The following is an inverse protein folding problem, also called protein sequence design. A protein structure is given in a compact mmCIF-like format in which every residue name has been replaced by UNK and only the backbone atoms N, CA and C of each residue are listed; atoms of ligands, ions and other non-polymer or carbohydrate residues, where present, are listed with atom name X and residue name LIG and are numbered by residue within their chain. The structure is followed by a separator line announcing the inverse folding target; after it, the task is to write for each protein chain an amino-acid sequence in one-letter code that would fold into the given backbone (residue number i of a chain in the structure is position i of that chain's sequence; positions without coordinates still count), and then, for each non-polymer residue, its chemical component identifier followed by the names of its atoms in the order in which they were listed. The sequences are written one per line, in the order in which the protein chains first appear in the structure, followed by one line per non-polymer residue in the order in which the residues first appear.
data_IF_534907976380
#
_entry.id   IF_534907976380
#
_cell.length_a   1.000
_cell.length_b   1.000
_cell.length_c   1.000
_cell.angle_alpha   90.00
_cell.angle_beta   90.00
_cell.angle_gamma   90.00
#
_symmetry.space_group_name_H-M   'P 1'
#
loop_
_entity.id
_entity.type
_entity.pdbx_description
1 polymer ?
#
# COMPACT_ATOMS: atom_id res chain seq x y z
N UNK A 1 -8.55 -33.73 -21.44
CA UNK A 1 -8.58 -33.76 -20.28
C UNK A 1 -7.76 -33.21 -19.61
N UNK A 2 -6.20 -33.70 -20.21
CA UNK A 2 -5.15 -32.65 -19.63
C UNK A 2 -4.97 -30.97 -19.72
N UNK A 3 -5.86 -30.33 -20.79
CA UNK A 3 -5.80 -29.05 -21.05
C UNK A 3 -6.87 -28.42 -19.79
N UNK A 4 -7.86 -29.03 -19.74
CA UNK A 4 -8.60 -28.98 -18.32
C UNK A 4 -8.37 -28.88 -16.97
N UNK A 5 -7.43 -29.92 -16.57
CA UNK A 5 -6.40 -30.02 -15.65
C UNK A 5 -5.35 -28.67 -15.25
N UNK A 6 -4.58 -28.77 -16.47
CA UNK A 6 -3.92 -26.89 -16.71
C UNK A 6 -4.15 -26.12 -16.27
N UNK A 7 -5.50 -25.95 -16.79
CA UNK A 7 -6.20 -24.39 -16.34
C UNK A 7 -6.88 -24.27 -15.30
N UNK A 8 -6.84 -25.55 -14.38
CA UNK A 8 -7.76 -25.11 -13.10
C UNK A 8 -6.38 -25.34 -12.30
N UNK A 9 -5.00 -25.90 -12.54
CA UNK A 9 -4.03 -25.89 -12.02
C UNK A 9 -3.24 -23.84 -11.94
N UNK A 10 -3.74 -23.70 -13.50
CA UNK A 10 -3.22 -22.45 -13.52
C UNK A 10 -4.07 -21.12 -12.65
N UNK A 11 -5.44 -21.31 -12.58
CA UNK A 11 -6.33 -20.46 -11.55
C UNK A 11 -5.82 -20.91 -10.11
N UNK A 12 -5.73 -21.76 -9.64
CA UNK A 12 -5.57 -22.41 -8.10
C UNK A 12 -4.05 -21.43 -7.89
N UNK A 13 -2.83 -21.75 -8.73
CA UNK A 13 -1.69 -20.87 -8.75
C UNK A 13 -1.29 -19.75 -8.78
N UNK A 14 -2.42 -18.76 -9.24
CA UNK A 14 -2.82 -17.29 -9.46
C UNK A 14 -2.93 -16.67 -8.42
N UNK A 15 -4.28 -17.73 -7.61
CA UNK A 15 -5.33 -17.44 -6.21
C UNK A 15 -4.24 -17.55 -5.05
N UNK A 16 -3.49 -18.41 -4.90
CA UNK A 16 -2.19 -18.14 -4.18
C UNK A 16 -1.19 -16.98 -4.02
N UNK A 17 -0.92 -17.24 -5.15
CA UNK A 17 0.26 -15.82 -5.49
C UNK A 17 -0.63 -14.46 -4.74
N UNK A 18 -1.82 -14.15 -5.72
CA UNK A 18 -2.64 -13.09 -5.07
C UNK A 18 -2.65 -12.65 -3.69
N UNK A 19 -3.26 -14.10 -2.90
CA UNK A 19 -3.52 -14.09 -1.62
C UNK A 19 -1.97 -13.68 -0.74
N UNK A 20 -1.24 -14.01 -1.26
CA UNK A 20 0.72 -14.21 -0.80
C UNK A 20 1.05 -12.53 -1.02
N UNK A 21 0.59 -12.26 -1.95
CA UNK A 21 0.93 -10.51 -2.41
C UNK A 21 0.12 -9.49 -1.34
N UNK A 22 -0.96 -9.70 -1.22
CA UNK A 22 -1.72 -9.28 -0.07
C UNK A 22 -1.15 -9.03 1.04
N UNK A 23 -0.70 -10.20 1.31
CA UNK A 23 0.10 -10.47 2.98
C UNK A 23 1.12 -10.12 3.17
N UNK A 24 2.13 -9.92 1.71
CA UNK A 24 3.45 -9.48 1.71
C UNK A 24 2.79 -7.91 1.89
N UNK A 25 2.50 -7.30 0.71
CA UNK A 25 2.47 -5.83 0.85
C UNK A 25 2.13 -5.71 2.08
N UNK A 26 0.83 -5.78 2.74
CA UNK A 26 0.53 -5.46 4.24
C UNK A 26 1.92 -5.80 5.23
N UNK A 27 2.46 -6.39 5.08
CA UNK A 27 3.89 -6.42 5.88
C UNK A 27 4.86 -5.91 5.89
N UNK A 28 5.19 -5.70 4.20
CA UNK A 28 6.37 -4.74 4.36
C UNK A 28 6.04 -3.32 3.82
N UNK A 29 4.99 -2.90 3.69
CA UNK A 29 4.48 -1.07 3.48
C UNK A 29 5.13 -0.56 4.62
N UNK A 30 4.37 -1.00 5.50
CA UNK A 30 4.83 0.09 7.10
C UNK A 30 6.26 0.01 7.49
N UNK A 31 7.23 -1.33 6.96
CA UNK A 31 9.02 -1.34 7.40
C UNK A 31 9.37 -0.15 6.25
N UNK A 32 9.08 -0.22 4.98
CA UNK A 32 9.52 0.59 3.66
C UNK A 32 9.12 1.94 3.80
N UNK A 33 7.88 2.46 4.26
CA UNK A 33 7.80 3.88 5.01
C UNK A 33 8.61 4.14 6.25
N UNK A 34 9.03 3.72 7.11
CA UNK A 34 9.50 4.03 8.70
C UNK A 34 10.97 3.99 7.58
N UNK A 35 11.46 3.03 7.16
CA UNK A 35 12.73 2.79 6.78
C UNK A 35 13.50 4.44 5.90
N UNK A 36 12.83 4.36 4.89
CA UNK A 36 12.37 5.93 4.20
C UNK A 36 12.63 7.01 4.55
N UNK A 37 11.60 6.96 5.12
CA UNK A 37 11.51 8.42 6.27
C UNK A 37 12.48 8.69 7.06
N UNK A 38 13.19 7.42 7.97
CA UNK A 38 14.22 7.88 8.80
C UNK A 38 15.82 8.19 8.00
N UNK A 39 15.78 7.93 6.50
CA UNK A 39 16.64 8.55 5.72
C UNK A 39 16.79 9.67 5.17
N UNK A 40 15.07 10.09 5.24
CA UNK A 40 15.37 11.51 5.07
C UNK A 40 14.73 12.62 6.27
N UNK A 41 14.73 12.18 6.97
CA UNK A 41 14.98 13.18 8.55
C UNK A 41 16.18 13.01 9.41
N UNK A 42 16.90 13.09 8.90
CA UNK A 42 18.18 13.12 9.04
C UNK A 42 18.64 14.21 10.24
N UNK A 43 18.02 14.82 10.99
CA UNK A 43 17.94 15.85 11.29
C UNK A 43 17.40 15.99 12.77
N UNK A 44 15.97 15.22 12.52
CA UNK A 44 14.71 16.08 13.59
C UNK A 44 14.63 14.52 14.49
N UNK A 45 15.06 14.06 15.74
CA UNK A 45 14.80 13.15 16.59
C UNK A 45 14.19 14.03 17.98
N UNK A 46 13.11 14.66 17.03
CA UNK A 46 12.49 15.72 18.58
C UNK A 46 10.79 15.18 17.92
N UNK A 47 10.26 14.39 19.04
CA UNK A 47 8.69 14.32 18.79
C UNK A 47 8.40 13.01 17.20
N UNK A 48 8.95 11.96 17.14
CA UNK A 48 8.41 11.11 17.23
C UNK A 48 6.79 11.08 17.83
N UNK A 49 5.99 11.38 17.02
CA UNK A 49 4.01 11.36 17.42
C UNK A 49 4.30 10.18 18.77
N UNK A 50 3.41 10.54 20.02
CA UNK A 50 3.23 10.07 20.68
C UNK A 50 3.13 8.42 20.46
N UNK A 51 3.67 7.08 21.41
CA UNK A 51 3.24 6.02 21.30
C UNK A 51 1.81 5.41 21.56
N UNK A 52 0.79 6.03 21.61
CA UNK A 52 -0.31 6.27 22.74
C UNK A 52 -1.34 6.49 21.86
N UNK A 53 -1.69 7.00 20.82
CA UNK A 53 -3.08 6.68 19.63
C UNK A 53 -2.27 5.57 18.84
N UNK A 54 -2.97 4.74 18.97
CA UNK A 54 -3.53 3.36 18.27
C UNK A 54 -3.31 3.87 16.83
N UNK A 55 -2.11 3.16 15.85
CA UNK A 55 -1.66 4.18 15.32
C UNK A 55 -2.66 4.45 13.64
N UNK A 56 -3.82 5.33 13.99
CA UNK A 56 -4.80 5.39 12.95
C UNK A 56 -4.12 5.50 11.97
N UNK A 57 -3.09 5.89 11.61
CA UNK A 57 -2.48 6.75 10.34
C UNK A 57 -1.99 5.49 9.79
N UNK A 58 -1.16 4.42 10.24
CA UNK A 58 -1.06 3.00 9.94
C UNK A 58 -2.19 1.95 9.33
N UNK A 59 -3.54 2.09 10.18
CA UNK A 59 -4.39 1.12 9.94
C UNK A 59 -5.00 1.87 8.90
N UNK A 60 -5.18 3.09 8.62
CA UNK A 60 -5.80 3.80 7.12
C UNK A 60 -4.81 3.48 6.17
N UNK A 61 -3.40 3.14 6.74
CA UNK A 61 -2.60 2.85 5.19
C UNK A 61 -2.80 1.63 4.86
N UNK A 62 -2.92 0.36 6.12
CA UNK A 62 -3.18 -0.50 5.28
C UNK A 62 -4.59 -0.64 4.83
N UNK A 63 -5.74 0.12 5.34
CA UNK A 63 -6.78 0.04 4.10
C UNK A 63 -6.31 0.29 3.00
N UNK A 64 -5.48 1.77 2.75
CA UNK A 64 -5.42 1.80 1.47
C UNK A 64 -4.99 0.67 0.87
N UNK A 65 -3.57 0.11 1.37
CA UNK A 65 -2.70 -0.77 0.96
C UNK A 65 -3.61 -1.91 0.24
N UNK A 66 -4.85 -2.45 0.76
CA UNK A 66 -5.91 -3.20 -0.15
C UNK A 66 -6.55 -2.91 -1.15
N UNK A 67 -7.04 -1.80 -0.69
CA UNK A 67 -7.50 -0.74 -1.87
C UNK A 67 -7.04 -0.51 -3.40
N UNK A 68 -5.81 -0.72 -3.03
CA UNK A 68 -4.51 0.11 -4.57
C UNK A 68 -4.26 -1.06 -4.87
N UNK A 69 -4.04 -2.54 -3.97
CA UNK A 69 -3.76 -3.74 -4.43
C UNK A 69 -5.29 -4.44 -5.08
N UNK A 70 -6.29 -4.38 -4.89
CA UNK A 70 -7.40 -4.39 -5.60
C UNK A 70 -7.58 -3.97 -6.70
N UNK A 71 -7.84 -2.68 -6.60
CA UNK A 71 -7.95 -1.60 -7.61
C UNK A 71 -6.98 -1.66 -9.01
N UNK A 72 -5.58 -2.04 -8.79
CA UNK A 72 -4.93 -2.17 -9.93
C UNK A 72 -5.04 -3.58 -10.37
N UNK A 73 -5.42 -4.82 -9.91
CA UNK A 73 -5.50 -6.53 -10.28
C UNK A 73 -7.09 -6.32 -10.88
N UNK A 74 -8.05 -5.26 -10.65
CA UNK A 74 -9.46 -4.55 -11.03
C UNK A 74 -9.01 -3.56 -12.67
N UNK A 75 -8.08 -3.43 -12.64
CA UNK A 75 -8.02 -2.53 -13.60
C UNK A 75 -8.99 -1.39 -13.38
N UNK A 76 -8.88 -0.71 -12.20
CA UNK A 76 -9.54 0.02 -11.93
C UNK A 76 -8.67 1.44 -11.43
N UNK A 77 -8.11 2.18 -12.16
CA UNK A 77 -6.62 3.16 -12.25
C UNK A 77 -7.53 4.66 -11.74
N UNK A 78 -9.06 4.73 -12.17
CA UNK A 78 -10.10 6.09 -11.53
C UNK A 78 -9.93 5.50 -10.44
N UNK A 79 -10.59 4.65 -9.95
CA UNK A 79 -11.02 4.59 -8.51
C UNK A 79 -9.61 4.83 -7.74
N UNK A 80 -8.45 4.17 -8.01
CA UNK A 80 -7.29 4.52 -7.30
C UNK A 80 -6.71 5.99 -6.96
N UNK A 81 -7.28 6.77 -8.17
CA UNK A 81 -7.05 8.18 -7.96
C UNK A 81 -8.03 8.85 -7.11
N UNK A 82 -9.27 8.61 -7.16
CA UNK A 82 -10.55 9.21 -6.07
C UNK A 82 -10.00 8.94 -4.74
N UNK A 83 -9.78 7.51 -4.29
CA UNK A 83 -9.08 6.88 -3.00
C UNK A 83 -8.06 7.81 -2.62
N UNK A 84 -6.88 8.26 -3.35
CA UNK A 84 -5.84 8.97 -3.03
C UNK A 84 -5.96 10.33 -2.84
N UNK A 85 -7.07 11.05 -3.74
CA UNK A 85 -7.28 12.38 -3.35
C UNK A 85 -8.43 12.42 -1.83
N UNK A 86 -9.19 11.33 -1.68
CA UNK A 86 -10.20 11.55 -0.74
C UNK A 86 -9.15 11.23 0.48
N UNK A 87 -8.20 10.36 0.71
CA UNK A 87 -7.56 10.17 1.92
C UNK A 87 -6.52 11.55 2.13
N UNK A 88 -5.88 11.94 1.50
CA UNK A 88 -5.36 13.72 1.39
C UNK A 88 -6.20 14.75 2.48
N UNK A 89 -7.60 14.60 1.99
CA UNK A 89 -8.56 15.38 2.62
C UNK A 89 -9.15 14.94 3.72
N UNK A 90 -9.13 13.58 4.19
CA UNK A 90 -9.16 12.86 5.46
C UNK A 90 -8.20 13.50 6.41
N UNK A 91 -7.08 13.69 5.92
CA UNK A 91 -5.54 13.69 6.83
C UNK A 91 -5.15 15.12 6.92
N UNK A 92 -5.53 16.16 6.48
CA UNK A 92 -5.47 17.40 5.94
C UNK A 92 -5.25 18.06 7.74
N UNK A 93 -6.00 17.24 9.08
CA UNK A 93 -5.37 18.45 10.17
C UNK A 93 -4.40 18.06 10.81
N UNK A 94 -3.75 16.47 10.01
CA UNK A 94 -2.49 15.58 10.56
C UNK A 94 -1.09 16.49 9.81
N UNK A 95 -1.79 16.75 8.80
CA UNK A 95 -0.96 17.80 7.31
C UNK A 95 -0.53 18.77 8.02
N UNK A 96 -1.39 19.63 8.68
CA UNK A 96 -1.21 20.93 9.25
C UNK A 96 -0.68 20.74 10.64
N UNK A 97 -0.16 20.01 10.99
CA UNK A 97 0.73 19.77 11.84
C UNK A 97 1.91 19.39 11.50
N UNK A 98 2.51 18.62 10.97
CA UNK A 98 4.04 17.79 10.20
C UNK A 98 3.53 17.51 9.23
N UNK A 99 3.44 18.65 7.83
CA UNK A 99 2.96 18.36 6.42
C UNK A 99 3.92 17.40 5.89
N UNK A 100 5.31 17.77 5.84
CA UNK A 100 6.44 17.22 5.15
C UNK A 100 6.31 16.01 5.60
N UNK A 101 6.31 15.25 6.69
CA UNK A 101 6.47 13.96 7.39
C UNK A 101 5.54 13.27 6.82
N UNK A 102 4.13 13.84 7.52
CA UNK A 102 3.05 13.07 6.63
C UNK A 102 2.71 12.70 5.43
N UNK A 103 2.82 13.97 4.64
CA UNK A 103 2.63 13.51 3.16
C UNK A 103 3.39 12.99 2.53
N UNK A 104 5.12 13.01 3.11
CA UNK A 104 6.04 12.16 2.15
C UNK A 104 5.72 10.96 2.71
N UNK A 105 5.06 10.52 3.97
CA UNK A 105 5.34 9.03 4.26
C UNK A 105 3.94 8.38 3.68
N UNK A 106 2.90 9.31 3.38
CA UNK A 106 1.44 8.63 2.06
C UNK A 106 2.05 8.50 0.45
N UNK A 107 2.71 9.76 0.34
CA UNK A 107 3.55 9.29 -1.10
C UNK A 107 4.38 8.19 -0.98
N UNK A 108 5.53 7.94 0.05
CA UNK A 108 6.00 6.74 -0.07
C UNK A 108 5.39 5.70 0.05
N UNK A 109 4.43 5.41 0.87
CA UNK A 109 3.50 4.09 0.76
C UNK A 109 2.27 4.03 -0.30
N UNK A 110 2.15 4.91 -1.21
CA UNK A 110 0.85 4.42 -2.38
C UNK A 110 2.30 4.31 -3.93
N UNK A 111 3.01 4.94 -3.58
CA UNK A 111 4.15 4.71 -4.73
C UNK A 111 4.64 3.28 -4.80
N UNK A 112 4.96 3.04 -3.15
CA UNK A 112 5.25 1.61 -2.99
C UNK A 112 4.31 0.30 -3.56
N UNK A 113 3.10 0.55 -2.95
CA UNK A 113 1.86 -0.03 -3.44
C UNK A 113 1.40 -0.44 -4.99
N UNK A 114 1.21 0.64 -5.32
CA UNK A 114 1.63 0.54 -6.80
C UNK A 114 2.09 -0.04 -7.68
N UNK A 115 3.72 0.31 -7.37
CA UNK A 115 4.53 -0.37 -7.71
C UNK A 115 4.65 -2.20 -7.40
N UNK A 116 4.34 -2.58 -6.34
CA UNK A 116 4.39 -4.17 -5.71
C UNK A 116 3.45 -4.07 -6.62
N UNK A 117 1.79 -3.76 -6.33
CA UNK A 117 0.13 -4.45 -7.34
C UNK A 117 1.16 -4.57 -8.91
N UNK A 118 0.98 -3.83 -9.80
CA UNK A 118 1.33 -3.65 -11.01
C UNK A 118 2.44 -4.36 -11.11
N UNK A 119 3.37 -5.39 -10.16
CA UNK A 119 4.52 -6.26 -10.26
C UNK A 119 3.49 -7.91 -10.21
N UNK A 120 2.78 -7.30 -9.30
CA UNK A 120 2.18 -8.64 -8.67
C UNK A 120 1.32 -9.42 -9.97
N UNK A 121 0.55 -7.80 -10.14
CA UNK A 121 0.01 -8.22 -11.69
C UNK A 121 -0.18 -8.86 -13.12
N UNK A 122 1.54 -8.61 -13.25
CA UNK A 122 2.45 -9.07 -14.58
C UNK A 122 2.47 -10.63 -14.31
N UNK A 123 2.67 -10.45 -12.99
CA UNK A 123 3.32 -12.36 -12.19
C UNK A 123 2.37 -12.72 -12.96
N UNK A 124 1.11 -12.06 -12.48
CA UNK A 124 -0.58 -13.72 -11.98
C UNK A 124 -0.85 -13.30 -14.19
N UNK A 125 -0.15 -12.34 -14.68
CA UNK A 125 -1.07 -12.56 -15.94
C UNK A 125 -2.37 -11.83 -15.87
N UNK A 126 -2.95 -11.56 -14.85
CA UNK A 126 -4.89 -11.00 -14.75
C UNK A 126 -4.64 -9.37 -14.66
#
# INVERSE_FOLDING_TARGET
MNNIIVLMGYDVTNGIIIITGYALLLLTSGVLVRLVLSKISHKEKKEIAPDNLWDTGAVIGKCENILIITFILSNEFTALAIIFAAKTIIRKDDIEKNSLFYLAGNMINVTYSIVFGVILKLITGI
#
